data_IF_124142542180
#
_entry.id   IF_124142542180
#
_cell.length_a   1.000
_cell.length_b   1.000
_cell.length_c   1.000
_cell.angle_alpha   90.00
_cell.angle_beta   90.00
_cell.angle_gamma   90.00
#
_symmetry.space_group_name_H-M   'P 1'
#
loop_
_entity.id
_entity.type
_entity.pdbx_description
1 polymer ?
#
# COMPACT_ATOMS: atom_id res chain seq x y z
N UNK A 1 -53.72 -12.85 10.97
CA UNK A 1 -52.16 -13.66 10.14
C UNK A 1 -50.91 -12.68 9.66
N UNK A 2 -50.19 -12.55 10.42
CA UNK A 2 -49.00 -11.64 9.52
C UNK A 2 -47.57 -13.03 8.91
N UNK A 3 -47.30 -12.27 7.57
CA UNK A 3 -46.79 -12.59 6.44
C UNK A 3 -45.39 -12.57 7.60
N UNK A 4 -44.96 -14.13 8.02
CA UNK A 4 -43.41 -14.34 8.74
C UNK A 4 -42.23 -14.96 7.76
N UNK A 5 -42.17 -15.28 6.76
CA UNK A 5 -41.54 -16.08 6.15
C UNK A 5 -40.42 -15.20 4.69
N UNK A 6 -40.75 -14.09 5.21
CA UNK A 6 -39.20 -13.86 4.51
C UNK A 6 -38.01 -13.65 5.40
N UNK A 7 -36.84 -13.98 5.02
CA UNK A 7 -35.71 -14.02 5.82
C UNK A 7 -34.99 -12.90 6.00
N UNK A 8 -35.48 -11.55 7.06
CA UNK A 8 -34.88 -10.67 7.27
C UNK A 8 -33.29 -10.51 7.00
N UNK A 9 -33.09 -10.11 5.66
CA UNK A 9 -31.55 -9.92 5.35
C UNK A 9 -30.99 -9.40 6.61
N UNK A 10 -30.09 -10.05 6.73
CA UNK A 10 -28.92 -9.46 8.44
C UNK A 10 -29.13 -7.98 8.49
N UNK A 11 -29.63 -7.29 9.16
CA UNK A 11 -28.89 -5.56 9.45
C UNK A 11 -27.69 -5.28 8.89
N UNK A 12 -26.52 -5.96 9.04
CA UNK A 12 -25.34 -6.03 8.85
C UNK A 12 -24.50 -6.12 7.26
N UNK A 13 -25.81 -6.28 6.44
CA UNK A 13 -25.24 -6.32 4.93
C UNK A 13 -25.41 -4.74 4.94
N UNK A 14 -27.23 -4.59 5.17
CA UNK A 14 -27.54 -3.11 4.68
C UNK A 14 -26.51 -2.17 5.26
N UNK A 15 -26.18 -2.24 6.37
CA UNK A 15 -25.19 -1.06 6.76
C UNK A 15 -24.05 -1.51 6.65
N UNK A 16 -23.29 -2.32 5.92
CA UNK A 16 -22.03 -2.29 5.57
C UNK A 16 -21.94 -1.82 3.94
N UNK A 17 -23.61 -2.18 3.19
CA UNK A 17 -23.39 -1.03 2.06
C UNK A 17 -23.71 0.38 1.99
N UNK A 18 -24.20 0.74 3.35
CA UNK A 18 -23.82 2.11 3.63
C UNK A 18 -22.81 2.42 4.04
N UNK A 19 -21.99 1.96 4.67
CA UNK A 19 -20.51 1.93 5.01
C UNK A 19 -19.83 2.20 3.38
N UNK A 20 -19.61 1.48 2.86
CA UNK A 20 -18.80 1.33 1.73
C UNK A 20 -19.37 2.76 0.54
N UNK A 21 -20.78 2.84 0.52
CA UNK A 21 -21.01 3.84 -0.60
C UNK A 21 -20.60 5.08 -0.02
N UNK A 22 -20.39 5.06 1.74
CA UNK A 22 -19.49 6.26 2.39
C UNK A 22 -18.21 6.19 1.60
N UNK A 23 -17.71 5.33 2.14
CA UNK A 23 -15.99 5.52 1.05
C UNK A 23 -15.81 5.18 -0.12
N UNK A 24 -16.76 4.91 -0.93
CA UNK A 24 -16.30 5.09 -2.15
C UNK A 24 -16.60 6.51 -2.91
N UNK A 25 -17.37 7.39 -1.71
CA UNK A 25 -17.86 8.79 -2.06
C UNK A 25 -16.04 9.67 -1.55
N UNK A 26 -15.91 9.00 -0.59
CA UNK A 26 -14.73 10.03 0.22
C UNK A 26 -13.54 10.52 -0.90
N UNK A 27 -13.00 9.85 -1.84
CA UNK A 27 -12.26 9.79 -2.83
C UNK A 27 -12.58 11.22 -3.55
N UNK A 28 -13.79 11.23 -3.73
CA UNK A 28 -14.17 12.47 -4.80
C UNK A 28 -14.37 13.60 -3.88
N UNK A 29 -14.46 13.64 -2.46
CA UNK A 29 -14.47 14.73 -1.35
C UNK A 29 -13.12 15.57 -1.17
N UNK A 30 -12.38 14.00 -0.44
CA UNK A 30 -11.15 14.41 0.31
C UNK A 30 -10.11 13.02 -0.69
N UNK A 31 -9.42 13.25 -1.74
CA UNK A 31 -8.56 12.57 -2.45
C UNK A 31 -7.58 12.07 -1.76
N UNK A 32 -6.71 11.07 -2.13
CA UNK A 32 -5.32 10.94 -1.73
C UNK A 32 -4.71 11.98 -2.41
N UNK A 33 -4.01 13.23 -2.13
CA UNK A 33 -3.69 14.25 -2.91
C UNK A 33 -2.08 14.23 -2.18
N UNK A 34 -1.44 13.36 -1.80
CA UNK A 34 -0.16 13.41 -1.47
C UNK A 34 0.31 14.20 -0.39
N UNK A 35 -0.48 14.95 0.73
CA UNK A 35 -0.31 15.90 1.79
C UNK A 35 -0.17 14.77 2.85
N UNK A 36 0.89 15.26 3.67
CA UNK A 36 0.73 14.66 4.78
C UNK A 36 -0.14 15.54 5.81
N UNK A 37 -1.27 14.72 6.49
CA UNK A 37 -1.88 14.95 8.07
C UNK A 37 -1.82 15.00 9.26
N UNK A 38 -2.68 15.03 9.81
CA UNK A 38 -2.36 14.65 11.29
C UNK A 38 -1.96 13.69 12.03
N UNK A 39 -1.16 13.83 12.69
CA UNK A 39 0.14 12.43 12.95
C UNK A 39 -0.99 11.41 13.44
N UNK A 40 -1.57 11.30 14.14
CA UNK A 40 -3.04 10.53 14.66
C UNK A 40 -3.33 9.50 14.01
N UNK A 41 -3.67 10.09 12.58
CA UNK A 41 -4.43 9.51 11.38
C UNK A 41 -3.09 8.97 10.85
N UNK A 42 -2.42 9.67 10.72
CA UNK A 42 -0.94 8.77 9.89
C UNK A 42 -0.51 7.14 10.68
N UNK A 43 -0.50 7.72 12.14
CA UNK A 43 -0.15 6.44 12.94
C UNK A 43 -1.30 5.24 12.95
N UNK A 44 -2.21 5.32 13.24
CA UNK A 44 -3.54 4.82 12.89
C UNK A 44 -3.42 3.85 11.30
N UNK A 45 -3.43 4.52 10.78
CA UNK A 45 -3.51 4.15 9.31
C UNK A 45 -2.77 3.12 9.17
N UNK A 46 -1.27 3.62 9.28
CA UNK A 46 0.09 2.24 9.16
C UNK A 46 -0.46 1.21 9.75
N UNK A 47 -1.50 1.00 10.57
CA UNK A 47 -1.95 -0.52 10.96
C UNK A 47 -2.74 -1.24 9.59
N UNK A 48 -2.93 -1.34 8.52
CA UNK A 48 -3.97 -0.89 7.60
C UNK A 48 -3.16 -2.63 6.89
N UNK A 49 -1.69 -2.36 6.74
CA UNK A 49 -1.14 -3.97 6.34
C UNK A 49 -1.00 -5.02 7.83
N UNK A 50 -1.46 -4.61 8.80
CA UNK A 50 -1.84 -5.46 9.97
C UNK A 50 -3.08 -6.07 9.46
N UNK A 51 -3.96 -4.94 9.63
CA UNK A 51 -5.21 -5.19 9.46
C UNK A 51 -5.74 -6.15 8.46
N UNK A 52 -5.33 -6.42 7.38
CA UNK A 52 -4.97 -6.97 5.58
C UNK A 52 -4.95 -8.13 6.16
N UNK A 53 -4.12 -8.70 7.23
CA UNK A 53 -3.28 -10.19 7.48
C UNK A 53 -4.88 -10.95 7.35
N UNK A 54 -5.39 -10.76 8.31
CA UNK A 54 -6.98 -11.33 8.97
C UNK A 54 -7.49 -11.87 7.78
N UNK A 55 -8.38 -10.57 7.01
CA UNK A 55 -9.29 -11.21 5.75
C UNK A 55 -8.51 -11.65 4.99
N UNK A 56 -7.50 -11.49 4.18
CA UNK A 56 -6.64 -12.50 2.95
C UNK A 56 -7.02 -13.64 3.57
N UNK A 57 -6.26 -14.11 4.88
CA UNK A 57 -6.09 -15.42 5.36
C UNK A 57 -7.71 -16.44 5.57
N UNK A 58 -8.35 -15.55 5.86
CA UNK A 58 -10.20 -15.65 6.08
C UNK A 58 -10.16 -16.25 4.29
N UNK A 59 -10.73 -15.21 3.65
CA UNK A 59 -10.91 -14.89 2.60
C UNK A 59 -10.65 -16.14 1.59
N UNK A 60 -9.13 -16.85 1.70
CA UNK A 60 -8.66 -17.71 1.17
C UNK A 60 -9.14 -19.10 1.85
N UNK A 61 -9.52 -19.35 3.00
CA UNK A 61 -10.26 -20.76 3.62
C UNK A 61 -11.72 -20.83 3.24
N UNK A 62 -12.38 -19.37 3.45
CA UNK A 62 -13.76 -19.88 2.41
C UNK A 62 -13.96 -20.81 1.46
N UNK A 63 -13.43 -20.61 0.28
CA UNK A 63 -13.16 -21.39 -1.09
C UNK A 63 -13.00 -22.98 -0.47
N UNK A 64 -12.12 -23.26 -0.35
CA UNK A 64 -11.32 -24.47 0.30
C UNK A 64 -12.97 -24.88 1.42
N UNK A 65 -13.56 -24.66 2.49
CA UNK A 65 -14.78 -24.84 2.88
C UNK A 65 -15.65 -25.32 2.11
N UNK A 66 -15.93 -24.34 1.13
CA UNK A 66 -17.13 -24.55 0.44
C UNK A 66 -16.95 -25.65 -0.40
N UNK A 67 -15.56 -26.19 -1.05
CA UNK A 67 -15.16 -27.15 -2.03
C UNK A 67 -15.81 -28.49 -1.24
N UNK A 68 -14.96 -28.70 -0.33
CA UNK A 68 -14.81 -29.59 1.22
C UNK A 68 -16.44 -30.28 0.70
N UNK A 69 -17.70 -28.80 0.92
CA UNK A 69 -19.30 -29.42 1.29
C UNK A 69 -19.31 -29.63 -0.20
N UNK A 70 -18.90 -29.25 -1.39
CA UNK A 70 -19.12 -29.82 -2.96
C UNK A 70 -18.72 -31.27 -3.31
N UNK A 71 -17.92 -31.62 -2.72
CA UNK A 71 -17.00 -32.93 -2.92
C UNK A 71 -18.01 -33.68 -1.64
N UNK A 72 -18.63 -32.98 -0.90
CA UNK A 72 -19.41 -34.17 0.13
C UNK A 72 -18.40 -34.56 1.57
N UNK A 73 -17.10 -34.05 1.18
CA UNK A 73 -16.05 -34.71 2.35
C UNK A 73 -16.10 -33.28 3.55
N UNK A 74 -16.06 -34.02 4.62
CA UNK A 74 -15.93 -32.66 5.84
C UNK A 74 -17.30 -32.12 5.84
N UNK A 75 -18.43 -32.25 5.65
CA UNK A 75 -19.67 -31.45 5.47
C UNK A 75 -19.88 -30.59 6.19
N UNK A 76 -19.84 -30.94 7.68
CA UNK A 76 -19.65 -30.28 8.79
C UNK A 76 -18.84 -28.91 8.98
N UNK A 77 -17.91 -28.68 8.08
CA UNK A 77 -16.98 -27.52 8.21
C UNK A 77 -17.67 -26.65 7.30
N UNK A 78 -18.59 -26.95 6.19
CA UNK A 78 -18.90 -26.25 4.99
C UNK A 78 -19.78 -24.92 5.97
N UNK A 79 -20.56 -25.54 7.20
CA UNK A 79 -21.40 -25.06 8.23
C UNK A 79 -20.79 -23.58 9.14
N UNK A 80 -18.97 -23.72 8.71
CA UNK A 80 -18.34 -22.89 9.54
C UNK A 80 -17.93 -22.05 8.39
N UNK A 81 -18.05 -21.60 7.13
CA UNK A 81 -17.61 -20.68 6.03
C UNK A 81 -18.53 -19.88 6.20
N UNK A 82 -19.83 -19.44 6.90
CA UNK A 82 -20.19 -18.31 6.82
C UNK A 82 -19.98 -18.00 8.23
N UNK A 83 -19.18 -18.27 8.84
CA UNK A 83 -19.13 -17.24 10.08
C UNK A 83 -17.84 -16.98 9.84
N UNK A 84 -16.80 -17.25 8.83
CA UNK A 84 -15.52 -17.06 8.33
C UNK A 84 -16.03 -15.89 7.07
N UNK A 85 -16.92 -16.15 6.22
CA UNK A 85 -17.30 -15.04 5.80
C UNK A 85 -17.47 -13.83 6.39
N UNK A 86 -18.25 -13.75 7.22
CA UNK A 86 -18.29 -12.79 8.39
C UNK A 86 -17.29 -12.13 8.97
N UNK A 87 -16.42 -12.50 9.36
CA UNK A 87 -15.02 -12.60 9.79
C UNK A 87 -14.36 -11.79 8.84
N UNK A 88 -14.13 -12.32 7.91
CA UNK A 88 -13.70 -11.87 6.87
C UNK A 88 -13.97 -10.22 6.38
N UNK A 89 -15.60 -10.12 6.03
CA UNK A 89 -16.30 -9.40 5.40
C UNK A 89 -16.06 -7.81 6.32
N UNK A 90 -15.49 -8.19 7.95
CA UNK A 90 -15.58 -6.96 9.01
C UNK A 90 -13.96 -6.79 8.94
N UNK A 91 -13.17 -7.76 8.27
CA UNK A 91 -12.07 -7.15 8.71
C UNK A 91 -11.51 -6.65 6.99
N UNK A 92 -12.33 -6.91 5.91
CA UNK A 92 -12.46 -5.91 4.88
C UNK A 92 -12.77 -4.68 5.00
N UNK A 93 -13.58 -4.58 5.47
CA UNK A 93 -14.22 -3.30 6.19
C UNK A 93 -13.33 -2.29 6.69
N UNK A 94 -13.11 -3.22 8.00
CA UNK A 94 -12.02 -1.91 8.85
C UNK A 94 -10.35 -1.97 7.97
N UNK A 95 -10.13 -2.75 7.47
CA UNK A 95 -9.22 -2.61 6.86
C UNK A 95 -9.46 -1.41 5.35
N UNK A 96 -10.67 -1.46 4.63
CA UNK A 96 -10.66 -0.43 3.91
C UNK A 96 -10.96 0.98 5.08
N UNK A 97 -11.76 1.16 5.37
CA UNK A 97 -11.21 2.24 6.66
C UNK A 97 -9.95 2.97 7.29
N UNK A 98 -9.22 2.12 7.51
CA UNK A 98 -7.88 2.55 8.06
C UNK A 98 -6.86 2.48 6.91
N UNK A 99 -7.19 1.73 5.60
CA UNK A 99 -6.46 2.18 4.20
C UNK A 99 -6.94 3.44 3.97
N UNK A 100 -8.11 3.75 3.51
CA UNK A 100 -8.57 5.23 2.78
C UNK A 100 -8.07 6.21 3.85
N UNK A 101 -7.56 5.97 5.55
CA UNK A 101 -7.54 6.69 6.47
C UNK A 101 -5.79 7.29 5.80
N UNK A 102 -4.98 6.33 6.11
CA UNK A 102 -3.66 6.16 5.62
C UNK A 102 -3.24 6.91 4.25
N UNK A 103 -4.03 6.79 3.07
CA UNK A 103 -4.24 7.32 1.82
C UNK A 103 -4.32 8.71 2.01
N UNK A 104 -5.47 9.01 2.64
CA UNK A 104 -5.68 10.76 2.40
C UNK A 104 -4.68 11.13 3.81
N UNK A 105 -4.17 10.66 4.50
CA UNK A 105 -3.22 11.57 5.78
C UNK A 105 -2.13 11.05 5.52
N UNK A 106 -0.79 10.20 4.72
CA UNK A 106 -0.35 9.85 4.89
C UNK A 106 1.11 10.16 3.67
N UNK A 107 0.54 11.42 2.68
CA UNK A 107 1.18 11.98 1.63
C UNK A 107 1.29 10.85 0.53
N UNK A 108 0.40 10.16 0.36
CA UNK A 108 0.33 8.92 -0.95
C UNK A 108 -0.44 9.61 -1.88
N UNK A 109 -0.28 9.41 -2.81
CA UNK A 109 -1.04 9.92 -4.23
C UNK A 109 -0.04 9.28 -5.75
N UNK A 110 -0.72 9.28 -6.36
CA UNK A 110 -0.81 8.60 -8.23
C UNK A 110 -1.70 7.25 -8.14
N UNK A 111 -1.86 6.87 -9.07
CA UNK A 111 -2.68 5.68 -9.91
C UNK A 111 -2.81 4.12 -9.25
N UNK A 112 -1.38 3.99 -8.63
CA UNK A 112 -1.19 2.98 -8.10
C UNK A 112 -2.10 2.82 -6.51
N UNK A 113 -2.14 3.97 -6.30
CA UNK A 113 -2.88 4.20 -4.77
C UNK A 113 -4.18 4.32 -5.02
N UNK A 114 -4.52 4.78 -6.35
CA UNK A 114 -5.74 4.77 -6.81
C UNK A 114 -6.64 3.42 -7.00
N UNK A 115 -6.02 2.61 -7.87
CA UNK A 115 -5.91 1.67 -8.23
C UNK A 115 -6.43 0.60 -7.37
N UNK A 116 -5.34 0.35 -5.81
CA UNK A 116 -5.28 -0.24 -5.11
C UNK A 116 -6.88 0.34 -3.62
N UNK A 117 -6.76 1.51 -3.71
CA UNK A 117 -8.35 1.80 -2.80
C UNK A 117 -9.53 1.47 -3.82
N UNK A 118 -9.47 1.52 -5.14
CA UNK A 118 -10.77 1.31 -5.54
C UNK A 118 -10.99 -0.53 -5.70
N UNK A 119 -9.74 -0.99 -5.78
CA UNK A 119 -9.63 -2.76 -5.30
C UNK A 119 -10.18 -2.91 -4.43
N UNK A 120 -9.81 -1.97 -3.19
CA UNK A 120 -10.29 -2.46 -1.54
C UNK A 120 -11.96 -2.02 -1.53
N UNK A 121 -12.32 -1.35 -2.33
CA UNK A 121 -13.98 -0.70 -2.34
C UNK A 121 -14.51 -1.89 -3.26
N UNK A 122 -13.80 -2.28 -4.25
CA UNK A 122 -14.20 -3.35 -5.40
C UNK A 122 -14.74 -5.22 -4.00
N UNK A 123 -13.25 -4.98 -3.55
CA UNK A 123 -13.60 -6.44 -2.49
C UNK A 123 -14.23 -6.15 -1.39
N UNK A 124 -14.47 -4.94 -0.95
CA UNK A 124 -15.87 -4.93 0.09
C UNK A 124 -17.26 -5.30 -0.48
N UNK A 125 -17.45 -4.92 -1.80
CA UNK A 125 -18.54 -5.10 -2.36
C UNK A 125 -18.99 -6.44 -2.61
N UNK A 126 -17.85 -7.27 -2.91
CA UNK A 126 -17.79 -8.53 -3.40
C UNK A 126 -18.08 -9.41 -1.77
N UNK A 127 -17.66 -9.02 -0.83
CA UNK A 127 -17.72 -9.54 0.25
C UNK A 127 -19.10 -9.22 0.72
N UNK A 128 -19.88 -8.49 0.80
CA UNK A 128 -20.79 -7.69 1.13
C UNK A 128 -22.11 -8.64 0.33
N UNK A 129 -21.64 -8.87 -0.85
CA UNK A 129 -22.79 -9.89 -2.30
C UNK A 129 -22.57 -10.83 -1.65
N UNK A 130 -20.93 -11.77 -1.41
CA UNK A 130 -21.33 -13.34 -0.49
C UNK A 130 -22.45 -13.17 0.28
N UNK A 131 -21.63 -12.73 0.99
CA UNK A 131 -22.82 -12.48 2.13
C UNK A 131 -24.51 -12.56 2.36
N UNK A 132 -24.57 -11.90 1.27
CA UNK A 132 -25.76 -11.68 1.12
C UNK A 132 -26.85 -12.69 0.23
N UNK A 133 -26.03 -13.56 -0.05
CA UNK A 133 -25.82 -14.70 -1.28
C UNK A 133 -25.86 -16.28 -0.49
N UNK A 134 -25.37 -16.36 0.70
CA UNK A 134 -24.99 -17.30 0.81
C UNK A 134 -25.77 -17.72 1.69
N UNK A 135 -27.24 -17.59 2.14
CA UNK A 135 -27.97 -18.25 2.75
C UNK A 135 -29.29 -18.68 1.58
N UNK A 136 -29.14 -18.28 0.73
CA UNK A 136 -30.02 -18.78 -0.66
C UNK A 136 -29.51 -19.34 -1.48
N UNK A 137 -27.79 -20.11 -1.22
CA UNK A 137 -26.78 -20.46 -1.78
C UNK A 137 -26.87 -22.22 -1.25
N UNK A 138 -27.09 -22.33 0.54
CA UNK A 138 -27.07 -22.80 1.18
C UNK A 138 -28.93 -23.50 0.93
N UNK A 139 -29.18 -22.47 0.86
CA UNK A 139 -30.81 -23.37 1.11
C UNK A 139 -31.58 -24.20 0.51
N UNK A 140 -30.76 -23.63 -0.80
CA UNK A 140 -31.12 -24.30 -2.26
C UNK A 140 -32.51 -23.74 -2.68
N UNK A 141 -33.04 -22.72 -1.88
CA UNK A 141 -34.32 -22.12 -2.94
C UNK A 141 -33.63 -21.13 -4.18
N UNK A 142 -34.28 -21.45 -5.27
CA UNK A 142 -33.50 -20.46 -6.15
C UNK A 142 -32.35 -21.40 -6.26
N UNK A 143 -32.34 -22.38 -6.32
CA UNK A 143 -31.18 -23.50 -6.81
C UNK A 143 -30.19 -23.07 -7.96
N UNK A 144 -30.49 -22.57 -8.94
CA UNK A 144 -29.90 -22.18 -10.13
C UNK A 144 -29.56 -20.81 -10.08
N UNK A 145 -30.12 -20.06 -9.60
CA UNK A 145 -29.67 -18.75 -9.75
C UNK A 145 -28.54 -18.24 -8.89
N UNK A 146 -28.94 -18.53 -7.69
CA UNK A 146 -27.96 -18.61 -6.38
C UNK A 146 -26.71 -19.20 -6.31
N UNK A 147 -26.36 -20.24 -6.88
CA UNK A 147 -25.23 -21.30 -7.22
C UNK A 147 -24.49 -20.37 -8.32
N UNK A 148 -25.04 -20.08 -10.05
CA UNK A 148 -24.49 -19.50 -11.10
C UNK A 148 -24.24 -18.50 -10.51
N UNK A 149 -24.64 -17.43 -9.33
CA UNK A 149 -24.01 -15.83 -9.06
C UNK A 149 -22.68 -16.43 -7.93
N UNK A 150 -23.13 -17.47 -6.61
CA UNK A 150 -22.04 -17.21 -6.40
C UNK A 150 -21.21 -17.92 -6.38
N UNK A 151 -20.65 -18.75 -6.87
CA UNK A 151 -19.36 -19.61 -7.13
C UNK A 151 -18.44 -18.43 -7.71
N UNK A 152 -19.28 -17.95 -9.34
CA UNK A 152 -18.43 -16.99 -9.99
C UNK A 152 -17.79 -15.59 -8.97
N UNK A 153 -18.95 -15.50 -8.60
CA UNK A 153 -18.58 -14.09 -7.43
C UNK A 153 -17.43 -14.48 -6.54
N UNK A 154 -17.62 -15.70 -6.19
CA UNK A 154 -16.18 -16.24 -5.18
C UNK A 154 -14.65 -16.40 -5.51
N UNK A 155 -14.58 -16.75 -6.58
CA UNK A 155 -13.44 -16.50 -7.76
C UNK A 155 -13.44 -15.26 -8.20
N UNK A 156 -14.15 -14.56 -8.25
CA UNK A 156 -14.02 -12.58 -8.62
C UNK A 156 -13.55 -11.88 -7.33
N UNK A 157 -14.14 -12.62 -5.97
CA UNK A 157 -13.56 -12.13 -4.99
C UNK A 157 -11.96 -12.46 -4.53
N UNK A 158 -11.23 -13.33 -5.01
CA UNK A 158 -10.03 -13.92 -5.27
C UNK A 158 -9.16 -13.26 -5.85
N UNK A 159 -9.91 -13.21 -7.36
CA UNK A 159 -8.97 -12.51 -8.13
C UNK A 159 -8.65 -10.90 -7.59
N UNK A 160 -10.14 -10.06 -7.16
CA UNK A 160 -10.12 -8.87 -7.04
C UNK A 160 -9.21 -8.96 -5.60
N UNK A 161 -9.17 -9.61 -4.66
CA UNK A 161 -8.44 -9.82 -3.48
C UNK A 161 -6.72 -9.82 -4.29
N UNK A 162 -6.46 -10.78 -4.99
CA UNK A 162 -4.82 -11.11 -5.12
C UNK A 162 -4.60 -9.76 -6.38
N UNK A 163 -5.28 -9.35 -6.99
CA UNK A 163 -4.78 -7.69 -7.73
C UNK A 163 -4.95 -6.82 -6.78
N UNK A 164 -5.48 -6.74 -5.90
CA UNK A 164 -5.70 -5.43 -4.94
C UNK A 164 -4.46 -5.76 -3.92
N UNK A 165 -3.93 -7.41 -3.67
CA UNK A 165 -2.95 -6.81 -2.60
C UNK A 165 -1.24 -7.08 -3.45
N UNK A 166 -1.49 -7.44 -4.90
CA UNK A 166 -0.18 -7.21 -5.44
C UNK A 166 0.20 -5.67 -5.65
N UNK A 167 -0.90 -5.09 -6.00
CA UNK A 167 -0.82 -3.21 -5.18
C UNK A 167 -0.47 -2.81 -3.94
N UNK A 168 -0.78 -3.48 -3.00
CA UNK A 168 -0.39 -3.14 -2.00
C UNK A 168 0.90 -3.37 -1.42
N UNK A 169 1.22 -4.15 -2.11
CA UNK A 169 2.72 -4.54 -1.81
C UNK A 169 3.70 -3.60 -2.54
N UNK A 170 2.93 -2.94 -3.39
CA UNK A 170 4.30 -1.98 -4.04
C UNK A 170 3.94 -0.66 -3.35
N UNK A 171 3.03 -0.73 -2.24
CA UNK A 171 2.56 0.89 -1.45
C UNK A 171 3.39 1.13 -0.25
N UNK A 172 3.89 0.14 0.46
CA UNK A 172 4.10 0.29 1.86
C UNK A 172 5.23 -0.36 2.50
N UNK A 173 6.01 0.23 2.59
CA UNK A 173 7.59 0.12 3.13
C UNK A 173 8.28 0.64 4.34
N UNK A 174 8.94 0.31 5.10
CA UNK A 174 9.83 0.92 6.04
C UNK A 174 9.99 -0.04 7.41
N UNK A 175 11.21 -0.02 7.90
CA UNK A 175 11.74 -0.67 9.17
C UNK A 175 10.49 -0.21 10.32
N UNK A 176 10.71 1.18 10.10
CA UNK A 176 10.41 2.13 11.45
C UNK A 176 8.75 2.44 11.11
N UNK A 177 8.01 1.71 10.10
CA UNK A 177 6.92 1.96 9.46
C UNK A 177 5.99 2.30 10.46
N UNK A 178 5.52 1.22 11.19
CA UNK A 178 4.50 1.13 12.41
C UNK A 178 5.02 2.39 13.64
N UNK A 179 5.96 2.39 13.60
CA UNK A 179 6.43 3.38 14.78
C UNK A 179 6.90 4.93 14.45
N UNK A 180 6.94 5.15 13.43
CA UNK A 180 7.36 6.49 12.76
C UNK A 180 6.27 7.78 13.09
N UNK A 181 5.29 7.83 13.14
CA UNK A 181 4.44 8.05 13.92
C UNK A 181 3.51 7.74 15.35
N UNK A 182 4.01 7.31 16.09
CA UNK A 182 3.19 6.72 17.70
C UNK A 182 3.49 7.70 18.38
N UNK A 183 2.45 8.25 18.70
CA UNK A 183 2.15 8.86 20.33
C UNK A 183 3.55 8.56 21.20
N UNK A 184 3.69 10.07 22.04
CA UNK A 184 4.93 10.26 22.85
C UNK A 184 4.68 8.56 23.93
N UNK A 185 3.69 8.73 24.74
CA UNK A 185 2.99 8.35 25.28
C UNK A 185 3.16 6.50 25.26
N UNK A 186 2.94 6.33 24.42
CA UNK A 186 2.81 4.87 23.96
C UNK A 186 4.10 4.68 22.99
N UNK A 187 4.69 5.47 22.86
CA UNK A 187 6.73 5.48 22.55
C UNK A 187 7.66 5.31 24.02
N UNK A 188 7.21 5.90 24.91
CA UNK A 188 7.86 5.65 26.42
C UNK A 188 7.58 4.18 26.86
N UNK A 189 6.25 3.77 26.55
CA UNK A 189 6.05 2.73 27.41
C UNK A 189 6.38 1.21 26.40
N UNK A 190 6.90 1.15 25.38
CA UNK A 190 7.67 0.55 24.58
C UNK A 190 9.14 0.65 24.56
N UNK A 191 9.65 1.84 25.74
CA UNK A 191 11.11 1.94 25.10
C UNK A 191 11.47 2.27 24.04
N UNK A 192 10.83 2.96 23.18
CA UNK A 192 11.12 3.31 21.96
C UNK A 192 11.49 5.11 22.14
N UNK A 193 12.69 5.24 21.65
CA UNK A 193 13.16 6.66 21.41
C UNK A 193 12.03 7.79 21.05
N UNK A 194 12.63 9.25 21.81
CA UNK A 194 11.81 9.97 21.15
C UNK A 194 11.24 10.02 19.46
N UNK A 195 10.11 10.46 19.03
CA UNK A 195 10.25 10.61 17.13
C UNK A 195 11.65 12.04 17.32
N UNK A 196 11.81 12.03 16.13
CA UNK A 196 12.43 13.59 15.29
C UNK A 196 11.01 14.27 15.40
N UNK A 197 10.96 15.14 16.62
CA UNK A 197 10.31 16.22 16.61
C UNK A 197 10.30 16.74 14.59
N UNK A 198 9.22 16.76 14.35
CA UNK A 198 9.21 17.34 12.82
C UNK A 198 9.05 18.67 13.45
N UNK A 199 10.22 19.50 13.15
CA UNK A 199 10.69 20.94 13.43
C UNK A 199 8.84 21.72 13.34
N UNK A 200 8.69 21.80 14.43
CA UNK A 200 6.93 22.96 14.33
C UNK A 200 7.25 23.67 13.39
N UNK A 201 6.92 23.89 12.17
CA UNK A 201 7.22 25.28 11.01
C UNK A 201 6.31 26.83 12.03
N UNK A 202 7.31 27.03 12.97
CA UNK A 202 6.91 28.23 13.12
C UNK A 202 6.83 29.22 12.16
N UNK A 203 5.20 29.18 12.20
CA UNK A 203 4.90 30.77 11.06
C UNK A 203 5.39 31.94 11.90
N UNK A 204 6.92 31.70 11.52
CA UNK A 204 7.67 33.27 12.32
C UNK A 204 7.80 33.62 10.75
N UNK A 205 7.33 34.76 10.01
CA UNK A 205 8.05 35.72 9.13
C UNK A 205 9.33 35.45 8.33
N UNK A 206 8.94 35.66 7.14
CA UNK A 206 9.65 36.22 6.24
C UNK A 206 11.32 35.31 5.91
N UNK A 207 11.21 34.52 5.23
CA UNK A 207 12.00 33.58 4.40
C UNK A 207 11.71 33.57 2.79
N UNK A 208 12.58 34.03 2.07
CA UNK A 208 12.82 33.82 0.74
C UNK A 208 12.79 32.57 0.57
N UNK A 209 11.56 32.09 -0.26
CA UNK A 209 11.62 30.50 -0.88
C UNK A 209 12.47 30.65 -2.32
N UNK A 210 13.96 30.29 -1.75
CA UNK A 210 14.88 30.07 -2.52
C UNK A 210 13.99 28.71 -3.55
N UNK A 211 14.06 28.58 -5.17
CA UNK A 211 13.78 28.04 -5.69
C UNK A 211 14.17 26.81 -5.58
N UNK A 212 13.44 25.78 -5.81
CA UNK A 212 13.56 24.27 -5.10
C UNK A 212 14.61 23.93 -6.17
N UNK A 213 15.61 23.40 -6.02
CA UNK A 213 16.52 22.66 -6.32
C UNK A 213 16.23 21.61 -7.95
N UNK A 214 17.16 21.46 -8.75
CA UNK A 214 17.34 20.42 -9.98
C UNK A 214 17.27 19.13 -8.77
N UNK A 215 17.91 19.04 -7.48
CA UNK A 215 18.07 17.83 -6.96
C UNK A 215 16.35 17.73 -6.37
N UNK A 216 16.13 18.93 -5.48
CA UNK A 216 14.43 18.01 -4.74
C UNK A 216 13.70 17.69 -5.55
N UNK A 217 13.49 18.63 -6.92
CA UNK A 217 12.37 18.54 -7.95
C UNK A 217 12.47 17.62 -8.57
N UNK A 218 13.95 17.17 -9.60
CA UNK A 218 14.26 16.19 -10.37
C UNK A 218 14.67 14.80 -10.16
N UNK A 219 16.15 15.29 -9.41
CA UNK A 219 16.83 13.86 -9.34
C UNK A 219 16.78 12.85 -7.88
N UNK A 220 16.05 13.67 -6.86
CA UNK A 220 15.53 12.83 -5.35
C UNK A 220 14.20 12.31 -6.34
N UNK A 221 13.02 12.11 -6.90
CA UNK A 221 12.25 11.47 -7.12
C UNK A 221 12.67 10.38 -7.81
N UNK A 222 13.61 10.36 -8.47
CA UNK A 222 14.27 9.30 -9.57
C UNK A 222 15.13 8.46 -8.57
N UNK A 223 16.13 8.99 -7.68
CA UNK A 223 16.31 8.32 -6.83
C UNK A 223 15.84 7.44 -5.78
N UNK A 224 14.63 7.91 -5.37
CA UNK A 224 13.74 6.99 -4.33
C UNK A 224 12.81 6.28 -5.44
N UNK A 225 12.49 6.19 -6.60
CA UNK A 225 11.97 5.30 -7.30
C UNK A 225 12.78 4.00 -7.52
N UNK A 226 14.08 4.38 -8.21
CA UNK A 226 15.15 3.06 -8.40
C UNK A 226 16.09 2.77 -7.60
N UNK A 227 16.63 3.90 -6.59
CA UNK A 227 17.76 3.50 -6.02
C UNK A 227 17.55 3.36 -4.02
N UNK A 228 16.57 3.71 -3.46
CA UNK A 228 16.30 3.78 -2.45
C UNK A 228 16.11 2.73 -2.00
N UNK A 229 15.26 1.91 -2.50
CA UNK A 229 14.98 0.49 -2.22
C UNK A 229 15.84 -0.75 -1.53
N UNK A 230 17.28 -0.29 -2.17
CA UNK A 230 18.33 -1.10 -1.75
C UNK A 230 19.25 -0.37 -1.46
N UNK A 231 19.45 1.06 -1.44
CA UNK A 231 20.37 1.96 -0.91
C UNK A 231 19.96 2.83 0.31
N UNK A 232 19.51 2.25 1.34
CA UNK A 232 19.02 2.97 2.48
C UNK A 232 19.34 2.59 3.84
N UNK A 233 18.81 2.79 4.95
CA UNK A 233 19.76 2.70 6.34
C UNK A 233 19.64 0.58 6.62
N UNK A 234 18.10 0.13 6.37
CA UNK A 234 17.67 -1.14 6.43
C UNK A 234 18.49 -1.80 5.16
N UNK A 235 19.31 -1.24 4.30
CA UNK A 235 19.98 -2.46 3.62
C UNK A 235 20.36 -1.57 2.39
N UNK A 236 22.06 -1.71 2.87
CA UNK A 236 22.44 -0.64 2.05
C UNK A 236 23.65 -1.87 1.37
N UNK A 237 23.33 -2.04 0.09
CA UNK A 237 24.59 -2.96 -0.56
C UNK A 237 25.70 -2.17 -0.55
N UNK A 238 27.09 -2.37 -0.25
CA UNK A 238 28.31 -1.87 -0.54
C UNK A 238 27.87 -0.57 0.75
N UNK A 239 27.46 -0.03 1.92
CA UNK A 239 27.51 0.63 2.79
C UNK A 239 26.69 1.89 1.90
N UNK A 240 26.24 1.39 0.80
CA UNK A 240 26.13 3.20 0.32
C UNK A 240 24.42 3.40 0.67
N UNK A 241 24.33 4.95 1.23
CA UNK A 241 23.10 5.38 1.31
C UNK A 241 22.43 6.54 0.05
N UNK A 242 21.71 6.64 -0.44
CA UNK A 242 20.98 7.29 -1.29
C UNK A 242 19.24 8.21 -0.98
N UNK A 243 19.26 7.82 0.57
CA UNK A 243 17.89 8.34 0.40
C UNK A 243 18.27 9.96 1.17
N UNK A 244 19.17 10.57 1.41
CA UNK A 244 19.39 11.97 1.34
C UNK A 244 20.40 12.33 0.47
N UNK A 245 20.66 13.82 -0.10
CA UNK A 245 21.89 13.98 -0.45
C UNK A 245 23.40 14.21 0.42
N UNK A 246 23.18 14.40 1.55
CA UNK A 246 23.98 14.13 2.03
C UNK A 246 25.08 12.66 2.70
N UNK A 247 23.98 12.24 2.28
CA UNK A 247 24.46 10.52 2.61
C UNK A 247 24.61 9.54 1.17
N UNK A 248 24.24 10.27 -0.08
CA UNK A 248 24.52 10.28 -0.94
C UNK A 248 26.12 10.56 -1.77
N UNK A 249 26.45 12.07 -1.16
CA UNK A 249 27.47 12.73 -1.71
C UNK A 249 28.78 11.92 -0.87
N UNK A 250 28.21 11.38 0.37
CA UNK A 250 29.08 10.89 1.69
C UNK A 250 29.86 9.38 0.56
N UNK A 251 28.85 8.52 -0.30
CA UNK A 251 29.10 7.66 -0.59
C UNK A 251 29.34 6.42 0.50
N UNK A 252 29.75 5.34 -0.12
CA UNK A 252 29.78 3.91 0.63
C UNK A 252 31.08 2.96 0.41
N UNK A 253 31.47 1.70 0.62
CA UNK A 253 32.73 0.43 0.88
C UNK A 253 33.22 1.62 -0.55
N UNK A 254 32.36 1.19 -2.09
CA UNK A 254 33.49 1.98 -3.29
C UNK A 254 34.05 3.40 -2.95
N UNK A 255 33.43 4.36 -2.48
CA UNK A 255 33.81 5.83 -2.13
C UNK A 255 32.48 6.66 -2.34
N UNK A 256 33.10 7.94 -3.08
CA UNK A 256 31.75 8.33 -3.30
C UNK A 256 31.12 7.84 -4.59
N UNK A 257 30.33 8.09 -4.69
CA UNK A 257 29.17 7.47 -6.08
C UNK A 257 28.87 8.62 -6.94
N UNK A 258 29.16 10.02 -6.68
CA UNK A 258 28.63 10.88 -7.18
C UNK A 258 30.62 12.04 -7.23
N UNK A 259 31.06 12.34 -7.84
CA UNK A 259 31.93 12.99 -8.58
C UNK A 259 31.08 14.79 -8.55
N UNK A 260 30.86 15.07 -8.05
CA UNK A 260 30.63 16.66 -8.41
C UNK A 260 30.98 17.17 -9.90
N UNK A 261 30.63 17.67 -10.57
CA UNK A 261 31.39 18.14 -12.46
C UNK A 261 32.00 17.30 -13.14
N UNK A 262 31.86 16.05 -12.45
CA UNK A 262 32.48 15.00 -13.71
C UNK A 262 31.88 13.71 -14.03
N UNK A 263 31.00 13.52 -14.92
CA UNK A 263 30.08 11.94 -15.51
C UNK A 263 31.38 10.92 -15.10
N UNK A 264 32.45 11.18 -15.73
CA UNK A 264 32.93 10.52 -16.12
C UNK A 264 33.92 9.61 -14.56
N UNK A 265 34.32 10.76 -13.73
CA UNK A 265 34.55 9.56 -12.52
C UNK A 265 33.34 9.57 -11.50
N UNK A 266 31.97 9.47 -11.85
CA UNK A 266 30.47 9.15 -11.27
C UNK A 266 30.16 8.08 -11.15
N UNK A 267 30.65 6.93 -10.58
CA UNK A 267 30.14 5.59 -10.34
C UNK A 267 28.59 5.69 -10.48
N UNK A 268 28.18 6.10 -10.08
CA UNK A 268 26.90 6.43 -10.14
C UNK A 268 26.37 6.22 -11.83
N UNK A 269 26.80 7.26 -12.51
CA UNK A 269 26.71 7.05 -14.11
C UNK A 269 26.87 6.49 -14.48
N UNK A 270 28.15 5.67 -14.17
CA UNK A 270 28.64 5.10 -14.97
C UNK A 270 27.48 3.48 -15.14
N UNK A 271 27.28 3.34 -13.65
CA UNK A 271 26.73 2.05 -13.63
C UNK A 271 24.94 1.96 -13.78
N UNK A 272 23.99 3.05 -13.94
CA UNK A 272 23.05 3.21 -15.00
C UNK A 272 23.39 3.72 -16.46
N UNK A 273 24.28 3.58 -16.91
CA UNK A 273 24.66 3.66 -18.30
C UNK A 273 25.36 2.36 -19.26
N UNK A 274 26.01 1.37 -17.93
CA UNK A 274 25.80 0.22 -18.51
C UNK A 274 24.61 -0.07 -19.03
N UNK A 275 25.50 -1.52 -20.14
CA UNK A 275 24.31 -2.45 -20.93
C UNK A 275 23.44 -3.47 -19.32
N UNK A 276 21.72 -3.63 -19.55
CA UNK A 276 21.44 -4.29 -19.02
C UNK A 276 21.70 -5.39 -18.39
N UNK A 277 22.41 -6.14 -19.05
CA UNK A 277 23.23 -7.48 -18.95
C UNK A 277 24.25 -7.18 -18.01
N UNK A 278 25.15 -6.35 -18.02
CA UNK A 278 26.04 -5.90 -17.13
C UNK A 278 26.25 -6.44 -15.62
N UNK A 279 26.86 -7.15 -14.98
CA UNK A 279 27.13 -7.02 -13.25
C UNK A 279 26.99 -6.14 -12.52
N UNK A 280 27.56 -5.55 -13.18
CA UNK A 280 27.39 -3.68 -12.40
C UNK A 280 26.54 -2.90 -12.82
N UNK A 281 25.56 -3.10 -13.62
CA UNK A 281 24.51 -2.61 -13.72
C UNK A 281 23.73 -1.96 -12.93
N UNK A 282 22.99 -0.95 -12.81
CA UNK A 282 22.30 -0.73 -11.88
C UNK A 282 20.94 -0.10 -12.48
N UNK A 283 19.79 -0.46 -12.17
CA UNK A 283 18.82 -0.84 -10.78
C UNK A 283 19.31 -2.85 -10.85
N UNK A 284 19.80 -3.69 -10.05
CA UNK A 284 19.59 -5.04 -10.35
C UNK A 284 18.22 -5.64 -9.95
N UNK A 285 18.67 -6.83 -9.98
CA UNK A 285 17.26 -7.60 -9.82
C UNK A 285 15.96 -7.90 -10.88
N UNK A 286 16.14 -6.98 -11.37
CA UNK A 286 15.04 -7.17 -12.60
C UNK A 286 13.91 -5.71 -12.47
N UNK A 287 14.69 -5.03 -11.72
CA UNK A 287 13.91 -3.68 -11.74
C UNK A 287 13.74 -3.02 -12.97
N UNK A 288 13.14 -1.93 -13.63
CA UNK A 288 13.03 -1.47 -14.09
C UNK A 288 14.16 -0.56 -14.74
N UNK A 289 15.09 -0.38 -15.57
CA UNK A 289 16.12 0.74 -15.88
C UNK A 289 15.56 2.05 -16.10
N UNK A 290 16.00 2.89 -15.56
CA UNK A 290 16.11 4.24 -16.00
C UNK A 290 15.67 4.42 -17.26
N UNK A 291 15.02 5.97 -17.69
CA UNK A 291 15.04 5.98 -18.88
C UNK A 291 15.83 6.80 -19.44
N UNK A 292 16.04 6.99 -20.59
CA UNK A 292 17.03 7.94 -21.39
C UNK A 292 16.68 9.55 -20.31
N UNK A 293 15.46 10.20 -20.27
CA UNK A 293 15.34 11.62 -19.89
C UNK A 293 15.92 11.20 -18.06
N UNK A 294 15.47 10.51 -18.12
CA UNK A 294 15.86 9.96 -15.89
C UNK A 294 17.23 9.95 -16.28
N UNK A 295 18.09 9.37 -16.93
CA UNK A 295 19.49 9.47 -16.84
C UNK A 295 20.32 10.69 -17.39
N UNK A 296 19.35 11.24 -18.49
CA UNK A 296 19.67 12.59 -18.53
C UNK A 296 19.84 13.48 -17.79
N UNK A 297 18.85 13.69 -16.62
CA UNK A 297 18.42 14.76 -15.46
C UNK A 297 19.49 14.73 -14.76
N UNK A 298 19.78 13.40 -13.98
CA UNK A 298 20.94 12.45 -13.44
C UNK A 298 22.33 13.23 -13.84
N UNK A 299 22.75 12.93 -15.34
CA UNK A 299 23.82 13.34 -15.89
C UNK A 299 24.06 15.38 -15.57
N UNK A 300 22.93 15.71 -16.31
CA UNK A 300 23.04 17.55 -15.88
C UNK A 300 23.03 17.94 -14.64
N UNK A 301 22.28 17.32 -13.48
CA UNK A 301 22.45 17.54 -11.88
C UNK A 301 24.13 17.14 -11.29
N UNK A 302 24.46 15.97 -11.63
CA UNK A 302 26.37 15.90 -11.41
C UNK A 302 26.85 16.82 -12.13
N UNK A 303 26.51 17.28 -13.34
CA UNK A 303 27.49 18.20 -14.40
C UNK A 303 27.63 19.65 -13.58
N UNK A 304 26.40 19.59 -13.10
CA UNK A 304 25.80 21.50 -12.41
C UNK A 304 26.67 21.44 -10.93
N UNK A 305 26.93 20.72 -10.90
CA UNK A 305 28.06 20.30 -9.43
C UNK A 305 27.40 19.84 -8.16
N UNK A 306 26.33 18.83 -8.42
CA UNK A 306 25.81 17.96 -7.83
C UNK A 306 25.43 18.25 -6.55
N UNK A 307 24.51 20.08 -6.43
CA UNK A 307 24.11 20.55 -5.11
C UNK A 307 22.74 19.77 -4.65
N UNK A 308 22.65 19.94 -3.48
CA UNK A 308 20.97 19.77 -3.12
C UNK A 308 20.03 20.41 -3.53
#
# INVERSE_FOLDING_TARGET
MSDASRPRRPPLVILGFLFIALFAALPFIAPPDGHERAALAQFVGRFHPVLVHLPIGLLSLVPLLELLGLLHIWIHLQKSAGLILILATLGVLGATAVGWLLAWSGGYRGETVMNHLWGGIGLSVCCLLLLALRPSYIAGEGFVLARLLYIPLLLTTLGVMSWTSHQGSIITHGEDYLTKYMPGGLRSLFGIAPAPVPAAKSTAAGGVVAPASMFVTQVAPILDKHCVACHKPSKHKADLRMDTHELLMKGGESGPPVVAGSLEKSDLYRRITLRSDDEEFMPTDGKPALSPAEVKLVGEWITAGAKP
#
